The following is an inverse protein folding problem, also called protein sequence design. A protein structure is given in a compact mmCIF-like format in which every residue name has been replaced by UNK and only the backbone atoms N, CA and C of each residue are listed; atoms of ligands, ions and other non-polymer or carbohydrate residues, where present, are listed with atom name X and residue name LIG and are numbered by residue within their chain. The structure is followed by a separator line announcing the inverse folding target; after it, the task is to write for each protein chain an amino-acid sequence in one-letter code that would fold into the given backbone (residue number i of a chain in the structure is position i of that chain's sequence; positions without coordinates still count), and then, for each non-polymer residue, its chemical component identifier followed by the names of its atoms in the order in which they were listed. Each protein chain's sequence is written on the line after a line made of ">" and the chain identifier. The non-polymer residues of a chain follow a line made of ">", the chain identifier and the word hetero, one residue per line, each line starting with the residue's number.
data_IF_023792165565
#
_entry.id   IF_023792165565
#
_cell.length_a   1.000
_cell.length_b   1.000
_cell.length_c   1.000
_cell.angle_alpha   90.00
_cell.angle_beta   90.00
_cell.angle_gamma   90.00
#
_symmetry.space_group_name_H-M   'P 1'
#
loop_
_entity.id
_entity.type
_entity.pdbx_description
1 polymer ?
#
# COMPACT_ATOMS: atom_id res chain seq x y z
N UNK A 1 -2.66 -4.05 -1.03
CA UNK A 1 -3.98 -3.31 -0.93
C UNK A 1 -3.46 -1.97 0.63
N UNK A 2 -2.86 -0.76 -0.47
CA UNK A 2 -2.72 0.07 0.49
C UNK A 2 -3.61 0.46 1.49
N UNK A 3 -3.37 0.68 2.99
CA UNK A 3 -4.07 0.75 4.15
C UNK A 3 -4.93 2.11 4.21
N UNK A 4 -3.93 2.86 3.94
CA UNK A 4 -4.22 4.79 3.52
C UNK A 4 -5.76 5.14 2.69
N UNK A 5 -6.09 4.29 2.42
CA UNK A 5 -7.66 4.50 1.32
C UNK A 5 -8.40 3.67 1.93
N UNK A 6 -8.38 3.06 3.33
CA UNK A 6 -9.72 2.92 3.79
C UNK A 6 -9.53 3.54 4.98
N UNK A 7 -10.88 4.46 4.96
CA UNK A 7 -11.94 5.35 6.06
C UNK A 7 -11.72 4.77 7.37
N UNK A 8 -10.97 4.82 8.41
CA UNK A 8 -11.26 4.20 9.52
C UNK A 8 -12.37 5.10 10.41
N UNK A 9 -13.55 4.92 9.92
CA UNK A 9 -14.82 4.80 10.22
C UNK A 9 -15.30 4.21 11.12
N UNK A 10 -16.21 4.62 12.88
CA UNK A 10 -16.63 3.49 13.85
C UNK A 10 -17.47 2.70 13.27
N UNK A 11 -18.27 2.15 12.12
CA UNK A 11 -19.00 1.19 11.26
C UNK A 11 -18.07 -0.15 11.04
N UNK A 12 -16.90 0.21 10.65
CA UNK A 12 -15.83 -0.33 10.02
C UNK A 12 -15.32 -0.91 11.24
N UNK A 13 -15.35 -0.09 12.09
CA UNK A 13 -13.96 -0.90 13.71
C UNK A 13 -15.10 -2.39 14.04
N UNK A 14 -16.46 -2.26 13.54
CA UNK A 14 -17.18 -3.16 14.22
C UNK A 14 -16.83 -4.27 13.60
N UNK A 15 -16.57 -4.73 12.43
CA UNK A 15 -15.78 -5.48 11.83
C UNK A 15 -14.75 -6.68 12.02
N UNK A 16 -14.96 -7.11 12.70
CA UNK A 16 -13.86 -8.62 13.34
C UNK A 16 -12.46 -8.72 12.16
N UNK A 17 -12.53 -8.54 10.97
CA UNK A 17 -11.38 -9.11 10.01
C UNK A 17 -10.55 -7.46 9.57
N UNK A 18 -11.42 -5.90 9.90
CA UNK A 18 -10.74 -5.08 10.24
C UNK A 18 -10.52 -4.95 11.20
N UNK A 19 -10.74 -5.42 12.13
CA UNK A 19 -10.25 -4.82 14.02
C UNK A 19 -9.02 -6.00 13.98
N UNK A 20 -9.05 -7.15 13.57
CA UNK A 20 -7.35 -8.07 13.64
C UNK A 20 -6.70 -7.84 13.06
N UNK A 21 -6.76 -6.90 12.13
CA UNK A 21 -5.80 -6.16 10.86
C UNK A 21 -4.92 -4.91 11.56
N UNK A 22 -6.07 -4.18 11.71
CA UNK A 22 -5.51 -2.96 13.10
C UNK A 22 -5.11 -3.19 14.31
N UNK A 23 -5.41 -4.13 14.53
CA UNK A 23 -4.27 -4.38 15.95
C UNK A 23 -3.03 -4.89 15.93
N UNK A 24 -2.64 -5.91 14.55
CA UNK A 24 -1.52 -6.00 14.30
C UNK A 24 -0.47 -4.60 14.14
N UNK A 25 -1.39 -3.72 13.24
CA UNK A 25 -0.51 -2.86 12.79
C UNK A 25 -0.19 -1.29 14.37
N UNK A 26 -0.83 -1.46 15.30
CA UNK A 26 -1.43 -1.23 16.11
C UNK A 26 0.23 -1.27 17.24
N UNK A 27 0.13 -2.37 17.02
CA UNK A 27 1.57 -3.49 18.10
C UNK A 27 3.09 -2.85 17.70
N UNK A 28 3.04 -2.52 16.62
CA UNK A 28 4.34 -2.31 16.01
C UNK A 28 4.73 -0.74 16.36
N UNK A 29 3.47 0.08 16.25
CA UNK A 29 3.82 1.97 16.02
C UNK A 29 3.36 2.69 17.29
N UNK A 30 2.81 2.00 18.91
CA UNK A 30 2.38 2.59 19.62
C UNK A 30 3.15 3.87 19.39
N UNK A 31 4.61 3.70 20.22
CA UNK A 31 5.74 4.61 20.56
C UNK A 31 5.31 5.67 19.83
N UNK A 32 6.16 5.18 18.60
CA UNK A 32 5.79 6.64 17.10
C UNK A 32 4.63 7.41 17.07
N UNK A 33 3.56 6.89 17.67
CA UNK A 33 1.85 7.32 17.21
C UNK A 33 2.04 8.28 18.10
N UNK A 34 2.31 7.87 19.56
CA UNK A 34 2.26 8.81 20.63
C UNK A 34 3.14 10.33 20.78
N UNK A 35 4.56 9.82 20.14
CA UNK A 35 5.44 10.74 19.81
C UNK A 35 4.47 12.19 18.46
N UNK A 36 4.29 11.70 17.71
CA UNK A 36 3.67 12.42 16.36
C UNK A 36 2.62 13.07 17.13
N UNK A 37 1.81 12.45 17.73
CA UNK A 37 0.57 12.73 18.40
C UNK A 37 1.18 14.46 18.97
N UNK A 38 2.17 14.03 20.06
CA UNK A 38 2.74 15.27 20.89
C UNK A 38 3.07 16.26 20.02
N UNK A 39 3.69 15.92 18.80
CA UNK A 39 4.35 16.71 17.94
C UNK A 39 3.04 17.73 17.12
N UNK A 40 2.10 17.12 16.48
CA UNK A 40 1.32 17.64 16.04
C UNK A 40 0.23 18.36 17.05
N UNK A 41 0.12 18.08 17.73
CA UNK A 41 -0.80 19.10 19.32
C UNK A 41 0.29 20.52 19.76
N UNK A 42 1.92 19.78 19.40
CA UNK A 42 2.28 21.56 19.66
C UNK A 42 2.88 22.64 18.49
N UNK A 43 2.44 22.06 17.66
CA UNK A 43 2.63 22.62 16.01
C UNK A 43 0.83 23.34 16.38
N UNK A 44 0.08 22.79 16.88
CA UNK A 44 -1.35 23.28 16.42
C UNK A 44 -1.40 24.17 17.49
N UNK A 45 -0.23 24.25 19.09
CA UNK A 45 -0.54 25.01 19.78
C UNK A 45 0.25 27.13 18.81
N UNK A 46 1.03 26.51 18.55
CA UNK A 46 2.06 27.14 17.98
C UNK A 46 1.27 28.06 17.27
N UNK A 47 0.63 27.63 16.19
CA UNK A 47 0.15 28.08 14.80
C UNK A 47 -1.55 28.57 15.18
N UNK A 48 -2.07 28.36 16.31
CA UNK A 48 -3.32 28.67 16.76
C UNK A 48 -4.42 27.85 16.07
N UNK A 49 -3.67 26.45 15.81
CA UNK A 49 -4.79 25.80 14.80
C UNK A 49 -5.70 24.83 15.60
N UNK A 50 -6.75 24.29 15.40
CA UNK A 50 -7.61 23.46 16.34
C UNK A 50 -7.01 22.14 15.90
N UNK A 51 -7.17 21.36 17.50
CA UNK A 51 -6.05 19.98 17.43
C UNK A 51 -7.20 19.00 16.90
N UNK A 52 -6.25 18.00 15.87
CA UNK A 52 -6.37 17.26 15.28
C UNK A 52 -6.79 16.00 15.80
N UNK A 53 -8.12 15.26 16.61
CA UNK A 53 -7.73 14.10 16.72
C UNK A 53 -7.55 12.52 16.20
N UNK A 54 -7.02 11.64 16.84
CA UNK A 54 -6.22 10.95 16.31
C UNK A 54 -7.18 10.18 14.86
N UNK A 55 -8.46 9.95 14.72
CA UNK A 55 -9.29 10.14 14.00
C UNK A 55 -9.05 10.76 13.00
N UNK A 56 -8.79 11.84 13.11
CA UNK A 56 -8.57 13.16 11.68
C UNK A 56 -7.78 12.66 11.27
N UNK A 57 -6.27 12.48 12.40
CA UNK A 57 -5.16 12.53 11.93
C UNK A 57 -4.84 11.40 11.09
N UNK A 58 -5.44 10.20 11.32
CA UNK A 58 -5.39 8.79 10.77
C UNK A 58 -6.01 9.09 9.31
N UNK A 59 -7.23 10.03 8.86
CA UNK A 59 -8.45 9.74 7.97
C UNK A 59 -7.87 11.21 7.19
N UNK A 60 -7.65 12.03 7.70
CA UNK A 60 -7.61 13.31 7.47
C UNK A 60 -8.57 14.00 5.95
N UNK A 61 -9.30 13.89 6.65
CA UNK A 61 -10.77 14.50 5.43
C UNK A 61 -10.89 15.62 5.06
N UNK A 62 -10.20 15.86 4.02
CA UNK A 62 -10.80 17.67 3.22
C UNK A 62 -11.63 17.87 2.39
N UNK A 63 -12.07 18.81 2.06
CA UNK A 63 -12.98 19.16 1.55
C UNK A 63 -13.36 18.39 0.25
N UNK A 64 -12.25 17.82 -0.39
CA UNK A 64 -12.48 16.95 -1.94
C UNK A 64 -11.66 15.93 -1.64
N UNK A 65 -11.45 14.55 -1.80
CA UNK A 65 -10.67 13.68 -1.62
C UNK A 65 -10.85 12.81 -3.20
N UNK A 66 -9.83 13.16 -3.93
CA UNK A 66 -9.53 11.83 -5.11
C UNK A 66 -9.10 11.12 -4.73
N UNK A 67 -9.57 9.79 -5.24
CA UNK A 67 -9.78 8.59 -5.04
C UNK A 67 -9.07 7.99 -6.57
N UNK A 68 -7.65 7.58 -6.74
CA UNK A 68 -7.34 7.33 -8.10
C UNK A 68 -7.11 5.74 -8.15
N UNK A 69 -9.23 5.12 -7.88
CA UNK A 69 -9.40 3.93 -8.20
C UNK A 69 -10.23 3.83 -8.85
N UNK A 70 -11.09 2.54 -8.70
CA UNK A 70 -12.85 2.45 -8.98
C UNK A 70 -13.42 2.54 -7.59
N UNK A 71 -14.73 3.12 -7.84
CA UNK A 71 -15.52 2.27 -6.27
C UNK A 71 -16.04 0.85 -6.77
N UNK A 72 -15.83 0.06 -7.73
CA UNK A 72 -16.35 -1.17 -7.32
C UNK A 72 -15.20 -1.79 -6.92
N UNK A 73 -13.98 -1.44 -6.77
CA UNK A 73 -12.88 -2.74 -6.58
C UNK A 73 -12.45 -2.38 -5.28
N UNK A 74 -12.93 -0.93 -4.04
CA UNK A 74 -12.15 -0.69 -3.33
C UNK A 74 -13.31 -0.94 -2.17
N UNK A 75 -13.15 -1.38 -1.80
CA UNK A 75 -14.08 -2.57 -0.39
C UNK A 75 -14.17 -1.02 1.06
N UNK A 76 -15.95 -1.64 0.75
CA UNK A 76 -16.83 -0.78 1.32
C UNK A 76 -16.84 0.75 0.51
N UNK A 77 -16.31 1.19 -0.36
CA UNK A 77 -16.83 2.28 -1.45
C UNK A 77 -17.96 3.51 -1.09
N UNK A 78 -19.34 2.35 -0.78
CA UNK A 78 -20.97 2.84 -0.47
C UNK A 78 -20.64 3.47 0.60
N UNK A 79 -19.46 3.25 1.67
CA UNK A 79 -19.35 3.80 3.06
C UNK A 79 -18.82 5.51 3.15
N UNK A 80 -18.46 5.58 1.88
CA UNK A 80 -17.34 7.09 1.51
C UNK A 80 -18.35 7.94 2.10
N UNK A 81 -17.90 9.08 2.16
CA UNK A 81 -18.51 10.34 2.53
C UNK A 81 -18.66 10.71 0.94
N UNK A 82 -19.52 11.90 0.77
CA UNK A 82 -19.49 12.34 -0.72
C UNK A 82 -18.26 12.93 -1.53
N UNK A 83 -17.77 13.70 -0.36
CA UNK A 83 -16.55 14.11 -0.44
C UNK A 83 -15.76 13.60 -1.08
N UNK A 84 -15.30 12.15 -1.19
CA UNK A 84 -15.00 11.57 -1.85
C UNK A 84 -15.27 11.32 -3.46
N UNK A 85 -14.03 11.35 -4.30
CA UNK A 85 -14.28 11.43 -6.13
C UNK A 85 -13.50 10.14 -6.26
N UNK A 86 -14.14 9.05 -7.00
CA UNK A 86 -13.49 7.88 -7.66
C UNK A 86 -13.24 8.67 -8.96
N UNK A 87 -11.94 8.82 -9.64
CA UNK A 87 -11.54 8.92 -11.11
C UNK A 87 -11.03 8.16 -11.40
N UNK A 88 -11.46 6.62 -10.98
CA UNK A 88 -11.08 5.51 -11.43
C UNK A 88 -9.23 5.34 -11.75
N UNK A 89 -8.38 4.61 -12.40
CA UNK A 89 -6.96 4.56 -12.55
C UNK A 89 -6.24 5.68 -13.93
N UNK A 90 -5.60 6.74 -12.96
CA UNK A 90 -4.43 6.93 -13.95
C UNK A 90 -3.03 6.73 -13.86
N UNK A 91 -3.27 5.86 -15.17
CA UNK A 91 -1.78 5.74 -15.45
C UNK A 91 -1.45 6.97 -16.91
N UNK A 92 -0.39 7.45 -16.53
CA UNK A 92 0.37 8.03 -17.13
C UNK A 92 0.99 6.84 -18.48
N UNK A 93 0.59 6.81 -19.74
CA UNK A 93 1.47 6.53 -20.47
C UNK A 93 2.97 6.76 -20.51
N UNK A 94 3.78 5.57 -20.53
CA UNK A 94 5.08 5.49 -20.58
C UNK A 94 5.15 7.03 -21.79
N UNK A 95 5.83 7.98 -21.95
CA UNK A 95 6.05 8.51 -23.11
C UNK A 95 7.42 8.14 -24.06
N UNK A 96 8.19 6.82 -23.35
CA UNK A 96 9.36 5.89 -24.29
C UNK A 96 9.16 4.78 -23.20
N UNK A 97 9.24 4.05 -24.05
CA UNK A 97 9.17 2.39 -23.36
C UNK A 97 10.10 1.81 -24.46
N UNK A 98 11.64 1.75 -23.66
CA UNK A 98 12.33 1.00 -24.23
C UNK A 98 12.04 -0.95 -24.43
N UNK A 99 12.22 -1.34 -25.34
CA UNK A 99 11.18 -2.47 -25.83
C UNK A 99 12.32 -3.58 -24.78
N UNK A 100 11.50 -4.26 -23.71
CA UNK A 100 11.85 -4.84 -23.43
C UNK A 100 11.94 -6.31 -24.16
N UNK A 101 13.80 -6.68 -24.27
CA UNK A 101 14.34 -7.44 -25.51
C UNK A 101 14.29 -8.26 -24.30
N UNK A 102 14.13 -10.02 -24.79
CA UNK A 102 14.38 -11.03 -24.07
C UNK A 102 14.82 -11.99 -24.71
N UNK A 103 15.39 -12.94 -24.43
CA UNK A 103 15.87 -13.98 -25.45
C UNK A 103 15.10 -15.49 -25.50
N UNK A 104 14.07 -15.65 -24.81
CA UNK A 104 13.13 -16.67 -25.16
C UNK A 104 11.41 -16.33 -25.30
N UNK A 105 10.69 -17.60 -25.81
CA UNK A 105 10.02 -17.07 -26.30
C UNK A 105 8.42 -17.62 -25.67
N UNK A 106 8.81 -18.15 -24.00
CA UNK A 106 8.34 -18.85 -23.48
C UNK A 106 7.27 -18.15 -22.66
N UNK A 107 5.97 -18.47 -22.16
CA UNK A 107 6.00 -17.51 -21.41
C UNK A 107 6.41 -16.42 -20.04
N UNK A 108 5.96 -15.26 -19.59
CA UNK A 108 6.65 -14.81 -18.70
C UNK A 108 5.95 -14.45 -16.99
N UNK A 109 6.58 -14.80 -15.93
CA UNK A 109 5.98 -14.45 -15.04
C UNK A 109 6.67 -13.22 -14.54
N UNK A 110 6.16 -11.92 -13.91
CA UNK A 110 6.63 -10.81 -13.28
C UNK A 110 6.03 -10.94 -12.02
N UNK A 111 7.02 -11.33 -10.69
CA UNK A 111 6.62 -11.40 -9.41
C UNK A 111 7.28 -9.70 -8.73
N UNK A 112 7.02 -9.47 -8.04
CA UNK A 112 7.14 -8.03 -7.67
C UNK A 112 6.05 -7.35 -6.85
N UNK A 113 6.59 -6.93 -5.05
CA UNK A 113 6.23 -7.03 -3.82
C UNK A 113 5.94 -5.32 -3.95
N UNK A 114 6.64 -4.24 -4.78
CA UNK A 114 6.52 -2.68 -4.70
C UNK A 114 7.78 -2.20 -4.50
N UNK A 115 7.56 -1.54 -3.41
CA UNK A 115 8.66 -0.46 -3.08
C UNK A 115 9.27 -0.71 -1.42
N UNK A 116 7.43 -1.08 -1.00
CA UNK A 116 7.60 -1.10 0.87
C UNK A 116 8.22 -2.13 1.53
N UNK A 117 7.59 -3.53 0.67
CA UNK A 117 7.77 -5.01 1.48
C UNK A 117 8.76 -5.46 -0.05
N UNK A 118 9.90 -5.21 -0.32
CA UNK A 118 10.62 -5.75 -1.47
C UNK A 118 11.49 -6.67 -1.08
N UNK A 119 11.73 -6.96 0.45
CA UNK A 119 12.89 -7.38 1.22
C UNK A 119 12.55 -9.10 1.51
N UNK A 120 11.36 -9.23 1.00
CA UNK A 120 10.65 -11.15 1.34
C UNK A 120 11.39 -12.02 0.97
N UNK A 121 12.46 -12.45 1.34
CA UNK A 121 13.59 -13.90 0.63
C UNK A 121 12.61 -14.93 0.70
N UNK A 122 11.66 -15.19 1.35
CA UNK A 122 10.74 -16.50 1.66
C UNK A 122 10.12 -16.23 0.46
N UNK A 123 9.69 -15.23 0.15
CA UNK A 123 8.05 -15.48 -0.93
C UNK A 123 8.62 -14.98 -2.23
N UNK A 124 10.09 -14.71 -2.75
CA UNK A 124 11.02 -15.19 -4.51
C UNK A 124 11.41 -16.63 -4.14
N UNK A 125 12.24 -17.28 -2.99
CA UNK A 125 12.29 -18.35 -3.09
C UNK A 125 11.51 -19.54 -3.28
N UNK A 126 9.69 -19.00 -2.70
CA UNK A 126 8.93 -19.79 -3.33
C UNK A 126 8.27 -19.71 -4.67
N UNK A 127 8.44 -18.44 -5.15
CA UNK A 127 8.51 -18.05 -6.65
C UNK A 127 9.29 -18.99 -7.44
N UNK A 128 10.69 -19.11 -7.26
CA UNK A 128 11.91 -19.79 -7.98
C UNK A 128 11.39 -21.17 -8.21
N UNK A 129 11.18 -22.05 -6.59
CA UNK A 129 11.18 -23.54 -6.00
C UNK A 129 9.49 -23.41 -7.28
N UNK A 130 8.63 -23.01 -7.35
CA UNK A 130 7.35 -23.40 -7.79
C UNK A 130 7.32 -23.50 -9.37
N UNK A 131 8.46 -22.60 -9.90
CA UNK A 131 8.29 -22.09 -11.03
C UNK A 131 9.72 -23.17 -11.94
N UNK A 132 10.16 -23.93 -11.29
CA UNK A 132 11.80 -24.12 -11.62
C UNK A 132 11.99 -25.06 -12.75
N UNK A 133 10.66 -26.30 -12.55
CA UNK A 133 10.65 -27.13 -13.58
C UNK A 133 9.61 -26.84 -14.93
N UNK A 134 9.15 -25.40 -14.36
CA UNK A 134 7.59 -24.91 -15.74
C UNK A 134 8.22 -24.57 -16.67
N UNK A 135 7.41 -24.32 -17.94
CA UNK A 135 7.66 -23.74 -18.75
C UNK A 135 7.64 -22.37 -18.68
N UNK A 136 7.53 -21.45 -18.15
CA UNK A 136 7.57 -20.07 -17.93
C UNK A 136 8.64 -19.45 -17.14
N UNK A 137 8.93 -18.21 -18.08
CA UNK A 137 10.37 -17.67 -17.28
C UNK A 137 10.01 -16.59 -16.31
N UNK A 138 10.67 -16.36 -15.15
CA UNK A 138 10.38 -15.58 -13.97
C UNK A 138 11.52 -14.34 -14.03
N UNK A 139 10.61 -13.20 -14.10
CA UNK A 139 11.08 -11.88 -13.73
C UNK A 139 11.17 -11.63 -12.28
N UNK A 140 12.07 -11.38 -11.50
CA UNK A 140 11.72 -10.92 -10.88
C UNK A 140 11.95 -9.22 -10.22
N UNK A 141 11.86 -8.17 -9.87
CA UNK A 141 12.25 -6.88 -9.42
C UNK A 141 12.15 -6.89 -7.80
N UNK A 142 13.38 -6.84 -7.29
CA UNK A 142 13.90 -6.66 -6.17
C UNK A 142 14.44 -5.42 -5.86
N UNK A 143 14.61 -4.96 -4.63
CA UNK A 143 15.48 -4.16 -4.20
C UNK A 143 16.95 -4.03 -4.17
N UNK A 144 17.45 -3.28 -4.79
CA UNK A 144 19.19 -3.22 -5.24
C UNK A 144 20.02 -3.67 -3.93
N UNK A 145 19.68 -3.74 -2.92
CA UNK A 145 20.42 -5.04 -2.30
C UNK A 145 20.39 -6.42 -1.75
N UNK A 146 19.13 -7.01 -2.55
CA UNK A 146 19.01 -8.24 -3.23
C UNK A 146 19.83 -8.66 -3.97
N UNK A 147 21.19 -9.55 -4.64
CA UNK A 147 21.77 -9.57 -5.19
C UNK A 147 20.96 -11.12 -5.58
N UNK A 148 21.06 -11.21 -7.00
CA UNK A 148 20.56 -12.84 -7.44
C UNK A 148 21.49 -14.06 -7.01
N UNK A 149 22.55 -13.60 -7.02
CA UNK A 149 23.80 -14.99 -5.98
C UNK A 149 23.23 -15.41 -4.74
N UNK A 150 22.53 -14.44 -3.89
CA UNK A 150 21.61 -14.50 -2.62
C UNK A 150 20.10 -15.34 -2.48
N UNK A 151 19.84 -15.27 -3.69
CA UNK A 151 18.62 -16.28 -4.25
C UNK A 151 18.49 -17.29 -4.73
N UNK A 152 19.51 -18.30 -4.68
CA UNK A 152 20.13 -19.92 -4.60
C UNK A 152 20.03 -20.52 -3.59
#
# INVERSE_FOLDING_TARGET
>A
ASYSLIPMTPHMMRDWRVLRLSMHVALHGLGSSVAAMRTAARIAKTYGIPHAGLMQLLNLPGDLSIVYSSAEIVPYAATFAPSFQFVGWTLQEPTSVEPFVRASERPLIYASLGTLINDNFAFFQACIAAFADSEYDLLISTRRRLRARSLR
#
